data_IF_637749041535
#
_entry.id   IF_637749041535
#
_cell.length_a   1.000
_cell.length_b   1.000
_cell.length_c   1.000
_cell.angle_alpha   90.00
_cell.angle_beta   90.00
_cell.angle_gamma   90.00
#
_symmetry.space_group_name_H-M   'P 1'
#
loop_
_entity.id
_entity.type
_entity.pdbx_description
1 polymer ?
#
# COMPACT_ATOMS: atom_id res chain seq x y z
N UNK A 1 12.71 28.83 12.49
CA UNK A 1 11.45 27.42 12.03
C UNK A 1 10.94 27.52 11.09
N UNK A 2 10.52 25.85 10.94
CA UNK A 2 9.61 25.96 9.38
C UNK A 2 8.35 26.23 9.57
N UNK A 3 7.63 27.12 8.31
CA UNK A 3 6.22 27.10 8.40
C UNK A 3 5.29 26.47 8.05
N UNK A 4 4.77 25.87 9.11
CA UNK A 4 3.49 24.80 8.15
C UNK A 4 3.10 25.53 7.18
N UNK A 5 2.30 24.80 6.10
CA UNK A 5 1.36 25.79 5.12
C UNK A 5 0.18 25.03 5.32
N UNK A 6 -1.09 25.88 5.71
CA UNK A 6 -2.48 24.97 5.97
C UNK A 6 -3.51 25.30 4.69
N UNK A 7 -3.66 24.59 4.12
CA UNK A 7 -4.72 24.25 2.94
C UNK A 7 -5.86 25.23 2.91
N UNK A 8 -6.27 25.96 2.99
CA UNK A 8 -7.38 26.45 2.54
C UNK A 8 -8.69 26.06 2.12
N UNK A 9 -8.63 25.10 1.58
CA UNK A 9 -9.93 24.03 1.13
C UNK A 9 -10.20 23.23 1.93
N UNK A 10 -9.00 22.09 2.37
CA UNK A 10 -9.39 21.13 3.17
C UNK A 10 -8.67 21.05 4.54
N UNK A 11 -8.02 22.43 5.31
CA UNK A 11 -7.64 22.83 6.55
C UNK A 11 -6.38 21.78 6.48
N UNK A 12 -6.27 20.77 6.00
CA UNK A 12 -4.98 19.68 6.20
C UNK A 12 -3.53 20.72 6.64
N UNK A 13 -2.52 20.77 7.56
CA UNK A 13 -1.10 21.80 7.14
C UNK A 13 -0.08 20.55 6.54
N UNK A 14 1.01 21.21 5.64
CA UNK A 14 1.32 20.77 5.19
C UNK A 14 3.13 20.99 5.37
N UNK A 15 3.90 20.52 5.41
CA UNK A 15 5.71 20.95 5.05
C UNK A 15 6.19 21.79 4.41
N UNK A 16 5.52 21.59 3.10
CA UNK A 16 5.37 22.43 1.92
C UNK A 16 4.53 23.63 1.41
N UNK A 17 4.81 24.78 1.20
CA UNK A 17 3.76 25.20 0.58
C UNK A 17 3.24 25.14 -0.63
N UNK A 18 2.11 25.03 -1.17
CA UNK A 18 1.34 24.20 -1.76
C UNK A 18 1.34 23.00 -2.20
N UNK A 19 1.80 22.55 -1.44
CA UNK A 19 2.08 20.91 -1.57
C UNK A 19 0.70 20.11 -2.24
N UNK A 20 1.24 19.81 -3.35
CA UNK A 20 0.17 18.64 -4.34
C UNK A 20 -0.22 17.25 -2.95
N UNK A 21 -1.49 17.82 -2.89
CA UNK A 21 -2.34 16.39 -2.32
C UNK A 21 -4.07 16.29 -3.00
N UNK A 22 -4.93 15.63 -2.05
CA UNK A 22 -6.08 15.63 -2.79
C UNK A 22 -7.00 16.05 -1.51
N UNK A 23 -7.48 17.32 -1.77
CA UNK A 23 -8.01 18.34 -1.26
C UNK A 23 -9.75 18.08 -0.93
N UNK A 24 -9.76 17.84 0.26
CA UNK A 24 -11.59 17.24 0.35
C UNK A 24 -11.74 16.40 1.67
N UNK A 25 -12.36 15.73 1.38
CA UNK A 25 -12.50 14.37 2.13
C UNK A 25 -11.45 13.41 2.21
N UNK A 26 -10.95 12.89 3.40
CA UNK A 26 -10.16 11.47 3.29
C UNK A 26 -10.13 10.83 1.85
N UNK A 27 -9.65 9.88 1.33
CA UNK A 27 -10.08 9.13 0.29
C UNK A 27 -10.98 7.99 0.94
N UNK A 28 -11.92 7.90 0.02
CA UNK A 28 -12.96 6.36 0.59
C UNK A 28 -12.54 5.53 -0.63
N UNK A 29 -12.14 5.45 -1.49
CA UNK A 29 -11.57 4.91 -2.33
C UNK A 29 -10.41 4.50 -3.13
N UNK A 30 -9.69 3.52 -3.25
CA UNK A 30 -8.31 3.30 -4.02
C UNK A 30 -8.32 4.55 -4.75
N UNK A 31 -8.93 4.55 -6.00
CA UNK A 31 -8.83 5.40 -7.10
C UNK A 31 -8.17 6.83 -6.22
N UNK A 32 -9.02 7.07 -5.57
CA UNK A 32 -9.08 8.44 -4.52
C UNK A 32 -7.72 8.14 -3.75
N UNK A 33 -7.06 6.93 -3.04
CA UNK A 33 -6.36 7.13 -2.24
C UNK A 33 -4.56 7.57 -3.30
N UNK A 34 -5.19 6.70 -4.36
CA UNK A 34 -4.01 7.13 -5.43
C UNK A 34 -3.60 7.99 -6.13
N UNK A 35 -4.90 8.40 -6.63
CA UNK A 35 -4.40 10.36 -6.60
C UNK A 35 -4.33 11.38 -5.80
N UNK A 36 -4.65 11.28 -4.19
CA UNK A 36 -3.98 12.23 -3.48
C UNK A 36 -2.21 11.76 -3.31
N UNK A 37 -1.81 10.24 -3.58
CA UNK A 37 0.16 10.35 -3.58
C UNK A 37 0.38 11.17 -4.55
N UNK A 38 1.74 11.22 -4.86
CA UNK A 38 2.56 12.24 -5.65
C UNK A 38 2.79 11.54 -7.24
N UNK A 39 2.91 12.31 -8.22
CA UNK A 39 2.45 12.10 -9.46
C UNK A 39 3.68 10.72 -9.62
N UNK A 40 4.81 11.01 -8.93
CA UNK A 40 5.79 10.17 -9.31
C UNK A 40 5.35 8.25 -8.98
N UNK A 41 5.13 8.19 -8.25
CA UNK A 41 4.62 7.17 -7.60
C UNK A 41 3.07 6.47 -7.74
N UNK A 42 2.72 6.77 -8.16
CA UNK A 42 1.48 6.50 -8.87
C UNK A 42 1.36 5.20 -9.35
N UNK A 43 2.20 5.19 -10.54
CA UNK A 43 2.07 4.14 -11.47
C UNK A 43 2.73 2.59 -10.77
N UNK A 44 3.63 3.25 -9.49
CA UNK A 44 3.80 2.43 -9.19
C UNK A 44 2.66 1.94 -8.01
N UNK A 45 1.93 2.18 -7.90
CA UNK A 45 0.95 2.08 -6.52
C UNK A 45 -0.10 1.09 -7.45
N UNK A 46 -0.60 1.44 -8.75
CA UNK A 46 -1.44 1.06 -9.78
C UNK A 46 -0.75 -0.36 -10.22
N UNK A 47 0.53 -0.54 -10.03
CA UNK A 47 1.36 -1.95 -10.50
C UNK A 47 0.78 -2.73 -9.43
N UNK A 48 0.98 -2.37 -7.91
CA UNK A 48 0.27 -3.40 -7.04
C UNK A 48 -0.71 -3.58 -6.91
N UNK A 49 -1.45 -2.44 -7.16
CA UNK A 49 -3.16 -2.61 -7.14
C UNK A 49 -3.67 -3.51 -8.40
N UNK A 50 -3.55 -3.50 -9.75
CA UNK A 50 -3.28 -4.59 -10.37
C UNK A 50 -3.16 -5.68 -10.23
N UNK A 51 -1.80 -6.23 -9.45
CA UNK A 51 -1.16 -7.53 -9.09
C UNK A 51 -2.75 -8.10 -7.95
N UNK A 52 -2.70 -7.08 -6.98
CA UNK A 52 -3.90 -7.65 -6.06
C UNK A 52 -5.32 -8.18 -6.62
N UNK A 53 -5.56 -7.11 -7.42
CA UNK A 53 -7.18 -7.17 -7.93
C UNK A 53 -6.92 -8.57 -8.88
N UNK A 54 -5.72 -9.01 -9.22
CA UNK A 54 -6.07 -10.24 -10.38
C UNK A 54 -6.05 -11.31 -9.60
N UNK A 55 -5.31 -11.29 -8.44
CA UNK A 55 -4.54 -12.54 -7.56
C UNK A 55 -5.58 -12.61 -6.67
N UNK A 56 -6.71 -11.92 -5.86
CA UNK A 56 -7.74 -11.54 -5.08
C UNK A 56 -9.23 -11.75 -5.48
N UNK A 57 -9.80 -12.82 -6.22
CA UNK A 57 -10.99 -12.83 -6.92
C UNK A 57 -11.76 -13.04 -5.99
N UNK A 58 -12.86 -12.14 -6.18
CA UNK A 58 -14.01 -11.76 -5.27
C UNK A 58 -14.01 -10.96 -4.25
N UNK A 59 -12.72 -10.87 -3.93
CA UNK A 59 -12.23 -10.22 -2.99
C UNK A 59 -12.69 -8.51 -2.88
N UNK A 60 -13.50 -7.93 -2.45
CA UNK A 60 -13.51 -5.90 -2.10
C UNK A 60 -12.39 -5.19 -1.85
N UNK A 61 -12.48 -4.32 -2.97
CA UNK A 61 -11.36 -2.87 -2.96
C UNK A 61 -12.10 -2.01 -1.94
N UNK A 62 -11.21 -1.98 -1.00
CA UNK A 62 -12.00 -0.98 0.28
C UNK A 62 -10.61 0.10 0.83
N UNK A 63 -11.24 1.29 1.70
CA UNK A 63 -10.34 1.92 2.17
C UNK A 63 -10.71 1.35 3.84
N UNK A 64 -9.12 1.09 4.31
CA UNK A 64 -9.80 0.79 6.20
C UNK A 64 -8.12 0.97 6.54
N UNK A 65 -8.33 1.94 7.81
CA UNK A 65 -7.25 2.15 8.58
C UNK A 65 -6.33 3.30 7.30
N UNK A 66 -7.00 4.22 6.66
CA UNK A 66 -6.78 4.64 5.86
C UNK A 66 -5.83 4.20 4.86
N UNK A 67 -5.80 3.18 4.41
CA UNK A 67 -4.89 2.76 3.16
C UNK A 67 -5.93 1.32 2.34
N UNK A 68 -5.38 0.97 1.45
CA UNK A 68 -5.87 -0.10 0.17
C UNK A 68 -5.93 -0.73 1.52
N UNK A 69 -7.56 -1.66 1.06
CA UNK A 69 -7.26 -2.78 1.83
C UNK A 69 -8.19 -3.80 1.04
N UNK A 70 -8.18 -4.93 0.95
CA UNK A 70 -8.86 -6.11 0.10
C UNK A 70 -9.44 -7.26 1.05
N UNK A 71 -10.35 -7.49 0.63
CA UNK A 71 -11.06 -7.77 1.97
C UNK A 71 -12.18 -9.11 1.05
N UNK A 72 -12.34 -10.42 1.63
CA UNK A 72 -13.18 -11.38 1.63
C UNK A 72 -13.47 -12.05 3.02
N UNK A 73 -14.67 -11.98 4.03
CA UNK A 73 -14.67 -12.53 5.14
C UNK A 73 -14.14 -11.84 6.04
N UNK A 74 -13.19 -11.17 5.53
CA UNK A 74 -11.82 -10.38 6.43
C UNK A 74 -10.97 -9.66 5.71
N UNK A 75 -9.99 -9.19 6.32
CA UNK A 75 -8.97 -8.08 5.54
C UNK A 75 -7.96 -9.42 5.07
N UNK A 76 -7.96 -9.17 3.81
CA UNK A 76 -6.57 -10.16 3.50
C UNK A 76 -5.68 -9.37 3.71
N UNK A 77 -5.20 -8.69 2.54
CA UNK A 77 -3.76 -7.50 2.63
C UNK A 77 -4.05 -6.63 2.51
N UNK A 78 -3.43 -5.42 2.87
CA UNK A 78 -3.58 -3.60 2.20
C UNK A 78 -2.16 -3.27 2.02
N UNK A 79 -2.28 -2.60 1.22
CA UNK A 79 -0.79 -1.33 0.95
C UNK A 79 -0.93 -0.29 1.43
N UNK A 80 0.52 0.30 1.43
CA UNK A 80 0.00 1.59 1.94
C UNK A 80 1.35 2.45 0.87
N UNK A 81 0.88 3.59 0.52
CA UNK A 81 2.13 4.96 0.57
C UNK A 81 2.94 5.14 1.60
N UNK A 82 4.22 5.01 1.30
CA UNK A 82 5.10 5.92 2.94
C UNK A 82 5.69 6.73 2.21
N UNK A 83 6.68 7.26 2.59
CA UNK A 83 7.44 8.40 2.54
C UNK A 83 8.74 8.31 1.45
N UNK A 84 9.50 6.74 1.72
CA UNK A 84 10.45 6.16 0.82
C UNK A 84 10.00 4.92 0.12
N UNK A 85 8.86 4.29 0.72
CA UNK A 85 8.52 2.88 0.78
C UNK A 85 7.27 2.61 0.17
N UNK A 86 6.43 1.84 -0.60
CA UNK A 86 5.53 1.14 -0.52
C UNK A 86 5.35 0.15 0.62
N UNK A 87 4.28 0.27 1.80
CA UNK A 87 3.82 -0.65 2.81
C UNK A 87 3.25 -1.79 2.34
N UNK A 88 3.55 -3.35 2.06
CA UNK A 88 2.48 -4.38 1.61
C UNK A 88 2.25 -4.73 3.03
N UNK A 89 1.13 -5.53 3.60
CA UNK A 89 1.14 -5.63 4.85
C UNK A 89 0.18 -6.60 5.03
N UNK A 90 0.62 -8.40 4.44
CA UNK A 90 -0.18 -9.53 4.69
C UNK A 90 -0.20 -10.10 5.52
N UNK A 91 -0.06 -9.82 6.41
CA UNK A 91 0.04 -10.83 8.31
C UNK A 91 1.67 -10.94 8.61
N UNK A 92 1.78 -11.38 9.58
CA UNK A 92 2.68 -11.85 10.38
C UNK A 92 3.18 -13.12 9.60
N UNK A 93 2.11 -13.79 9.89
CA UNK A 93 2.60 -15.67 8.63
C UNK A 93 2.87 -15.38 7.66
N UNK A 94 2.66 -14.80 6.95
CA UNK A 94 2.82 -14.96 5.66
C UNK A 94 4.33 -14.18 4.98
N UNK A 95 4.52 -12.82 5.93
CA UNK A 95 5.91 -12.42 6.09
C UNK A 95 6.87 -13.50 6.77
N UNK A 96 6.79 -13.93 7.57
CA UNK A 96 7.53 -15.79 8.06
C UNK A 96 7.51 -16.38 6.96
N UNK A 97 6.35 -16.76 6.40
CA UNK A 97 6.73 -17.73 5.14
C UNK A 97 7.53 -17.29 4.19
N UNK A 98 7.45 -16.15 3.37
CA UNK A 98 8.41 -15.61 2.74
C UNK A 98 9.79 -15.03 3.20
N UNK A 99 9.79 -15.33 4.27
CA UNK A 99 10.94 -14.68 4.86
C UNK A 99 12.29 -14.44 3.64
N UNK A 100 12.87 -16.05 3.86
CA UNK A 100 13.91 -16.34 2.56
C UNK A 100 13.59 -15.36 1.47
N UNK A 101 12.48 -15.50 0.22
CA UNK A 101 12.33 -14.64 -0.80
C UNK A 101 12.87 -13.50 -0.37
N UNK A 102 11.97 -12.63 0.91
CA UNK A 102 12.14 -11.07 0.71
C UNK A 102 13.72 -11.15 1.14
N UNK A 103 14.16 -11.85 2.05
CA UNK A 103 16.07 -11.48 1.61
C UNK A 103 16.91 -12.17 0.72
N UNK A 104 16.55 -12.89 0.09
CA UNK A 104 17.00 -12.34 -1.69
C UNK A 104 16.57 -11.71 -2.44
N UNK A 105 15.59 -11.31 -2.24
CA UNK A 105 15.10 -10.04 -3.28
C UNK A 105 15.78 -9.16 -2.08
N UNK A 106 16.02 -8.89 -1.49
CA UNK A 106 16.99 -7.59 -0.67
C UNK A 106 16.02 -6.61 0.26
N UNK A 107 14.46 -7.10 0.37
CA UNK A 107 13.74 -5.98 0.98
C UNK A 107 13.73 -6.21 2.14
N UNK A 108 13.59 -5.22 3.07
CA UNK A 108 13.50 -5.16 4.86
C UNK A 108 11.29 -5.44 4.96
N UNK A 109 11.75 -6.29 5.74
CA UNK A 109 10.13 -6.64 6.49
C UNK A 109 10.05 -6.43 7.73
N UNK A 110 9.27 -6.29 8.66
CA UNK A 110 8.95 -6.95 10.11
C UNK A 110 8.13 -7.52 9.70
N UNK A 111 7.10 -7.70 11.72
CA UNK A 111 5.81 -8.58 11.71
C UNK A 111 5.12 -7.97 11.24
N UNK A 112 4.32 -9.00 9.89
CA UNK A 112 3.64 -8.21 9.37
C UNK A 112 3.58 -7.36 8.28
N UNK A 113 4.64 -6.43 8.35
CA UNK A 113 4.81 -5.84 7.16
C UNK A 113 6.46 -6.17 5.95
N UNK A 114 6.51 -5.49 4.76
CA UNK A 114 7.48 -5.66 3.75
C UNK A 114 7.28 -3.96 3.15
N UNK A 115 8.38 -3.63 3.23
CA UNK A 115 8.78 -2.41 2.83
C UNK A 115 9.77 -2.50 1.38
N UNK A 116 8.78 -1.71 0.41
CA UNK A 116 9.38 -1.63 -0.54
C UNK A 116 9.61 -0.30 -1.31
N UNK A 117 11.12 -0.08 -1.69
CA UNK A 117 11.56 1.18 -1.94
C UNK A 117 11.05 1.62 -3.10
N UNK A 118 11.19 2.81 -3.57
CA UNK A 118 10.37 3.36 -4.53
C UNK A 118 11.15 3.35 -5.64
N UNK A 119 12.36 3.49 -5.29
CA UNK A 119 14.20 3.19 -6.04
C UNK A 119 14.31 1.73 -6.63
N UNK A 120 13.50 0.68 -6.07
CA UNK A 120 13.72 -0.58 -6.42
C UNK A 120 12.64 -0.83 -7.64
N UNK A 121 13.13 -1.68 -8.24
CA UNK A 121 11.63 -2.39 -9.32
C UNK A 121 10.80 -3.38 -8.35
N UNK A 122 9.81 -3.03 -9.25
CA UNK A 122 8.48 -3.80 -7.85
C UNK A 122 8.67 -5.27 -8.37
N UNK A 123 9.07 -5.90 -6.89
CA UNK A 123 8.98 -7.23 -7.25
C UNK A 123 7.58 -7.76 -7.31
N UNK A 124 6.70 -7.54 -8.59
CA UNK A 124 5.27 -8.61 -8.75
C UNK A 124 5.12 -9.77 -9.06
N UNK A 125 5.79 -9.94 -9.01
CA UNK A 125 5.82 -11.70 -9.26
C UNK A 125 5.87 -11.96 -7.93
N UNK A 126 6.57 -11.55 -6.75
CA UNK A 126 6.79 -12.17 -5.40
C UNK A 126 5.28 -11.56 -4.81
N UNK A 127 4.99 -10.24 -5.39
CA UNK A 127 3.62 -9.84 -4.45
C UNK A 127 2.83 -10.87 -5.52
N UNK A 128 2.22 -11.43 -6.24
CA UNK A 128 1.07 -12.49 -6.72
C UNK A 128 1.40 -13.26 -5.98
N UNK A 129 2.21 -14.15 -5.58
CA UNK A 129 3.10 -15.27 -4.81
C UNK A 129 2.23 -14.98 -3.17
N UNK A 130 2.85 -13.74 -2.68
CA UNK A 130 2.03 -13.55 -1.27
C UNK A 130 0.35 -13.62 -1.41
N UNK A 131 0.41 -12.82 -2.18
CA UNK A 131 -1.17 -12.69 -2.80
C UNK A 131 -2.11 -14.01 -2.97
N UNK A 132 -1.51 -14.97 -3.39
CA UNK A 132 -2.56 -16.24 -4.02
C UNK A 132 -2.25 -17.22 -2.46
N UNK A 133 -0.76 -16.56 -1.76
CA UNK A 133 -0.80 -17.86 -0.42
C UNK A 133 -1.89 -17.23 0.36
N UNK A 134 -2.09 -16.15 0.53
CA UNK A 134 -3.39 -15.34 1.73
C UNK A 134 -4.66 -15.89 1.58
N UNK A 135 -4.77 -15.95 0.02
CA UNK A 135 -5.68 -16.37 -0.31
C UNK A 135 -6.18 -17.71 -0.51
N UNK A 136 -4.83 -18.61 -0.54
CA UNK A 136 -5.53 -20.10 -0.81
C UNK A 136 -5.86 -20.83 1.09
N UNK A 137 -4.68 -19.80 2.09
CA UNK A 137 -4.61 -20.12 3.59
C UNK A 137 -5.69 -19.40 4.00
N UNK A 138 -6.40 -18.91 3.93
CA UNK A 138 -7.02 -17.83 4.62
C UNK A 138 -6.27 -17.17 5.79
N UNK A 139 -5.25 -16.70 5.67
CA UNK A 139 -4.19 -16.34 6.28
C UNK A 139 -4.68 -14.84 6.03
N UNK A 140 -4.39 -13.89 7.25
CA UNK A 140 -5.21 -12.26 6.30
C UNK A 140 -3.68 -11.11 7.43
N UNK A 141 -3.86 -10.19 7.33
CA UNK A 141 -3.30 -8.96 7.68
C UNK A 141 -4.26 -8.78 9.11
#
# INVERSE_FOLDING_TARGET
MQKMWKCPKCGRTFKNENQSHYCGEAPKTVDEYILAQDEDIRSQLQSVRQVLISRLPGATEKISWSMPTYWRDHNIIHFAAQKKHIGLYPGPEAVEYFSDRLDQAGLKYSKGSIRIPYSKELPLELIEEIADWCMETGNHA
#
